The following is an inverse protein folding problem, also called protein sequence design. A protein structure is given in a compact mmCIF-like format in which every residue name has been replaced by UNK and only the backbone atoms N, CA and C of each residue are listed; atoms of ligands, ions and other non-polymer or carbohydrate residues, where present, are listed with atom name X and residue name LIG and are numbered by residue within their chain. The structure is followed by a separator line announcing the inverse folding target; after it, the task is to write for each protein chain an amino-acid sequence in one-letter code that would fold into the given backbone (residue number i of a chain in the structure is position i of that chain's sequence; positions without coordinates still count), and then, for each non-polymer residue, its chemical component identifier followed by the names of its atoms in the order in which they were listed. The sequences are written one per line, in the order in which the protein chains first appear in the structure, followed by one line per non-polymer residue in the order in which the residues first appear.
data_IF_715537082025
#
_entry.id   IF_715537082025
#
_cell.length_a   1.000
_cell.length_b   1.000
_cell.length_c   1.000
_cell.angle_alpha   90.00
_cell.angle_beta   90.00
_cell.angle_gamma   90.00
#
_symmetry.space_group_name_H-M   'P 1'
#
loop_
_entity.id
_entity.type
_entity.pdbx_description
1 polymer ?
#
# COMPACT_ATOMS: atom_id res chain seq x y z
N UNK A 1 27.35 -31.54 22.67
CA UNK A 1 26.37 -30.26 22.14
C UNK A 1 27.45 -29.21 21.53
N UNK A 2 27.64 -29.17 20.01
CA UNK A 2 28.86 -28.08 19.63
C UNK A 2 28.83 -27.10 19.74
N UNK A 3 29.12 -26.07 20.60
CA UNK A 3 28.74 -24.63 20.94
C UNK A 3 29.21 -23.89 19.62
N UNK A 4 29.49 -23.96 18.56
CA UNK A 4 29.51 -24.24 17.65
C UNK A 4 28.45 -23.79 16.98
N UNK A 5 27.49 -24.91 16.98
CA UNK A 5 26.26 -25.13 16.44
C UNK A 5 24.81 -24.37 16.59
N UNK A 6 24.77 -24.10 18.17
CA UNK A 6 24.00 -23.60 19.23
C UNK A 6 24.41 -22.02 18.62
N UNK A 7 25.52 -21.66 18.81
CA UNK A 7 25.71 -20.43 18.83
C UNK A 7 24.80 -19.88 17.21
N UNK A 8 26.07 -20.20 16.26
CA UNK A 8 25.25 -19.98 14.74
C UNK A 8 24.16 -20.02 14.67
N UNK A 9 23.70 -21.32 15.50
CA UNK A 9 21.68 -20.90 15.21
C UNK A 9 21.39 -20.12 15.91
N UNK A 10 21.58 -19.25 17.11
CA UNK A 10 20.85 -18.32 17.94
C UNK A 10 21.23 -17.07 16.96
N UNK A 11 22.76 -16.74 16.16
CA UNK A 11 22.77 -15.73 15.85
C UNK A 11 22.06 -15.29 14.26
N UNK A 12 21.87 -16.37 13.52
CA UNK A 12 20.98 -16.35 12.57
C UNK A 12 19.53 -16.17 13.18
N UNK A 13 18.70 -16.82 13.79
CA UNK A 13 17.59 -16.55 14.33
C UNK A 13 16.99 -15.03 14.89
N UNK A 14 18.33 -14.60 16.11
CA UNK A 14 18.30 -12.96 16.10
C UNK A 14 18.43 -12.16 15.03
N UNK A 15 19.32 -12.23 13.96
CA UNK A 15 19.34 -11.77 13.02
C UNK A 15 18.82 -11.32 11.89
N UNK A 16 17.52 -12.92 11.51
CA UNK A 16 16.32 -12.89 11.03
C UNK A 16 14.93 -11.88 11.61
N UNK A 17 15.03 -12.20 12.92
CA UNK A 17 14.09 -11.49 13.82
C UNK A 17 14.44 -9.48 13.41
N UNK A 18 15.86 -9.27 13.58
CA UNK A 18 15.70 -7.81 13.84
C UNK A 18 15.98 -7.41 11.91
N UNK A 19 16.16 -7.90 11.04
CA UNK A 19 16.05 -8.09 9.78
C UNK A 19 14.31 -7.76 9.43
N UNK A 20 13.63 -8.53 9.76
CA UNK A 20 12.18 -8.64 9.49
C UNK A 20 11.39 -7.15 10.13
N UNK A 21 12.15 -6.97 11.35
CA UNK A 21 11.43 -5.69 12.18
C UNK A 21 12.05 -4.65 11.20
N UNK A 22 13.05 -4.36 10.90
CA UNK A 22 13.64 -3.29 10.01
C UNK A 22 12.90 -3.35 8.59
N UNK A 23 12.41 -4.27 7.95
CA UNK A 23 11.46 -4.33 7.03
C UNK A 23 10.58 -4.03 7.06
N UNK A 24 9.69 -4.58 7.86
CA UNK A 24 8.49 -3.72 8.70
C UNK A 24 8.31 -2.54 8.53
N UNK A 25 9.62 -2.02 9.65
CA UNK A 25 9.54 -0.34 9.72
C UNK A 25 9.96 0.36 8.29
N UNK A 26 10.45 0.01 7.52
CA UNK A 26 10.83 0.37 6.06
C UNK A 26 10.25 0.66 4.96
N UNK A 27 9.18 -0.51 5.08
CA UNK A 27 7.72 -1.01 4.63
C UNK A 27 6.55 0.09 4.62
N UNK A 28 6.81 0.65 6.25
CA UNK A 28 5.70 1.43 7.02
C UNK A 28 6.06 2.38 6.53
N UNK A 29 7.65 3.22 6.30
CA UNK A 29 7.95 4.35 6.07
C UNK A 29 7.54 4.84 5.24
N UNK A 30 7.56 3.93 3.57
CA UNK A 30 7.45 4.15 2.27
C UNK A 30 6.05 3.95 1.94
N UNK A 31 4.88 3.12 2.73
CA UNK A 31 3.31 3.49 2.36
C UNK A 31 3.47 5.00 3.49
N UNK A 32 3.78 5.25 4.68
CA UNK A 32 3.06 6.31 4.93
C UNK A 32 3.57 7.01 4.18
N UNK A 33 4.87 7.30 3.30
CA UNK A 33 5.37 8.27 2.27
C UNK A 33 4.48 8.75 1.18
N UNK A 34 4.40 7.09 0.49
CA UNK A 34 3.61 7.19 -0.73
C UNK A 34 1.84 7.74 -0.73
N UNK A 35 1.23 7.18 -0.09
CA UNK A 35 0.20 7.40 0.78
C UNK A 35 0.04 8.94 0.79
N UNK A 36 0.44 9.51 1.33
CA UNK A 36 0.51 10.97 1.20
C UNK A 36 0.18 11.23 -0.27
N UNK A 37 1.55 11.09 -1.09
CA UNK A 37 1.59 11.31 -2.22
C UNK A 37 0.07 11.46 -2.60
N UNK A 38 -0.54 10.19 -2.60
CA UNK A 38 -1.78 9.91 -3.41
C UNK A 38 -2.58 10.45 -2.96
N UNK A 39 -2.88 10.91 -1.40
CA UNK A 39 -4.01 12.28 -1.22
C UNK A 39 -3.99 12.88 -0.94
N UNK A 40 -2.43 13.90 -1.45
CA UNK A 40 -1.95 15.11 -2.22
C UNK A 40 -2.75 15.15 -3.33
N UNK A 41 -2.35 14.61 -4.11
CA UNK A 41 -3.14 14.17 -6.00
C UNK A 41 -4.43 13.93 -5.69
N UNK A 42 -5.04 13.36 -4.92
CA UNK A 42 -6.38 12.72 -5.55
C UNK A 42 -7.44 13.99 -4.29
N UNK A 43 -6.98 14.85 -3.20
CA UNK A 43 -7.27 15.74 -2.91
C UNK A 43 -7.24 17.32 -4.04
N UNK A 44 -5.91 17.47 -5.42
CA UNK A 44 -6.05 17.93 -6.12
C UNK A 44 -6.87 17.81 -6.89
N UNK A 45 -7.24 17.05 -7.67
CA UNK A 45 -8.60 16.06 -8.21
C UNK A 45 -10.00 16.36 -7.72
N UNK A 46 -10.16 15.96 -6.79
CA UNK A 46 -11.56 16.72 -5.74
C UNK A 46 -11.64 18.02 -5.87
N UNK A 47 -10.63 18.82 -5.84
CA UNK A 47 -11.25 20.38 -5.39
C UNK A 47 -10.94 20.84 -7.14
N UNK A 48 -10.51 20.10 -8.36
CA UNK A 48 -10.98 20.73 -9.64
C UNK A 48 -12.29 19.92 -10.01
N UNK A 49 -12.77 19.09 -9.48
CA UNK A 49 -14.21 18.23 -9.98
C UNK A 49 -15.16 19.12 -8.72
N UNK A 50 -14.74 19.71 -7.87
CA UNK A 50 -15.69 20.48 -6.93
C UNK A 50 -15.58 22.44 -7.54
N UNK A 51 -15.20 22.60 -8.46
CA UNK A 51 -14.68 23.68 -8.85
C UNK A 51 -15.67 23.28 -10.08
N UNK A 52 -15.74 22.57 -10.86
CA UNK A 52 -16.76 22.07 -12.26
C UNK A 52 -17.76 22.40 -11.65
N UNK A 53 -18.41 21.50 -10.58
CA UNK A 53 -19.50 21.18 -9.86
C UNK A 53 -20.19 22.51 -9.93
N UNK A 54 -19.59 23.56 -9.15
CA UNK A 54 -19.67 24.95 -8.44
C UNK A 54 -20.05 25.77 -10.17
N UNK A 55 -19.36 26.01 -10.99
CA UNK A 55 -19.39 26.49 -12.60
C UNK A 55 -20.53 25.90 -13.29
N UNK A 56 -21.08 24.31 -13.48
CA UNK A 56 -22.16 24.08 -13.74
C UNK A 56 -23.42 23.71 -12.68
N UNK A 57 -23.06 24.60 -11.82
CA UNK A 57 -24.14 24.01 -10.93
C UNK A 57 -25.97 24.22 -11.28
N UNK A 58 -25.99 25.07 -12.38
CA UNK A 58 -26.99 25.36 -12.79
C UNK A 58 -27.48 24.37 -13.93
N UNK A 59 -26.57 23.18 -14.34
CA UNK A 59 -27.10 21.60 -14.63
C UNK A 59 -27.91 20.86 -13.93
N UNK A 60 -27.03 20.78 -12.64
CA UNK A 60 -28.22 19.87 -11.52
C UNK A 60 -29.09 20.59 -10.98
N UNK A 61 -29.98 19.56 -11.47
CA UNK A 61 -31.55 19.54 -10.73
C UNK A 61 -31.80 19.59 -9.54
N UNK A 62 -30.47 18.63 -8.59
CA UNK A 62 -30.98 18.45 -7.04
C UNK A 62 -30.58 19.79 -6.09
N UNK A 63 -31.36 19.69 -5.44
CA UNK A 63 -31.18 20.36 -4.01
C UNK A 63 -29.88 20.03 -3.07
N UNK A 64 -28.63 19.77 -3.59
CA UNK A 64 -27.03 20.33 -3.12
C UNK A 64 -27.00 21.53 -2.14
N UNK A 65 -27.30 21.68 -0.52
CA UNK A 65 -26.79 22.77 -0.30
C UNK A 65 -24.90 22.69 -0.53
N UNK A 66 -24.45 23.42 -0.95
CA UNK A 66 -23.18 23.89 -1.56
C UNK A 66 -22.17 23.71 -0.44
N UNK A 67 -22.79 23.56 1.01
CA UNK A 67 -22.44 24.05 2.06
C UNK A 67 -21.74 22.58 3.17
N UNK A 68 -22.34 21.38 2.67
CA UNK A 68 -21.81 20.18 3.33
C UNK A 68 -20.48 19.66 2.97
N UNK A 69 -20.00 18.70 3.55
CA UNK A 69 -18.65 18.47 3.37
C UNK A 69 -18.86 16.88 2.51
N UNK A 70 -19.30 17.20 1.09
CA UNK A 70 -19.63 15.95 0.26
C UNK A 70 -18.50 14.92 -0.06
N UNK A 71 -18.89 13.83 0.70
CA UNK A 71 -17.16 12.88 0.32
C UNK A 71 -16.92 12.99 -0.47
N UNK A 72 -15.45 11.97 -1.39
CA UNK A 72 -14.96 11.80 -2.13
C UNK A 72 -15.69 11.21 -3.18
N UNK A 73 -16.19 10.05 -2.96
CA UNK A 73 -17.50 9.70 -3.43
C UNK A 73 -18.61 10.47 -4.24
N UNK A 74 -19.60 11.14 -3.61
CA UNK A 74 -20.57 11.75 -4.01
C UNK A 74 -20.11 13.07 -4.54
N UNK A 75 -18.85 13.83 -4.85
CA UNK A 75 -18.29 15.02 -5.86
C UNK A 75 -18.13 14.07 -7.20
N UNK A 76 -17.71 12.77 -7.12
CA UNK A 76 -17.93 12.17 -8.13
C UNK A 76 -18.87 11.78 -8.79
N UNK A 77 -19.74 11.49 -8.65
CA UNK A 77 -20.74 11.11 -8.66
C UNK A 77 -21.94 12.14 -9.15
N UNK A 78 -22.07 13.07 -8.28
CA UNK A 78 -22.56 14.38 -9.32
C UNK A 78 -21.78 14.87 -9.88
N UNK A 79 -20.59 14.63 -10.18
CA UNK A 79 -19.71 15.36 -11.58
C UNK A 79 -20.12 14.74 -12.89
N UNK A 80 -20.22 13.32 -12.59
CA UNK A 80 -20.91 12.08 -13.97
C UNK A 80 -22.36 12.58 -13.73
N UNK A 81 -22.96 13.02 -13.30
CA UNK A 81 -24.72 13.42 -13.43
C UNK A 81 -24.37 14.74 -14.31
N UNK A 82 -23.48 15.56 -14.05
CA UNK A 82 -23.80 17.24 -15.00
C UNK A 82 -22.88 16.52 -15.80
N UNK A 83 -21.91 15.66 -16.25
CA UNK A 83 -21.19 15.64 -17.10
C UNK A 83 -22.02 14.69 -18.58
N UNK A 84 -23.12 14.03 -17.76
CA UNK A 84 -24.21 14.02 -18.65
C UNK A 84 -24.82 14.72 -19.51
N UNK A 85 -25.10 15.62 -18.88
CA UNK A 85 -26.06 16.94 -19.35
C UNK A 85 -25.45 18.13 -19.90
N UNK A 86 -24.06 17.83 -19.80
CA UNK A 86 -23.25 19.13 -20.38
C UNK A 86 -23.28 18.96 -22.06
N UNK A 87 -23.12 20.01 -22.84
CA UNK A 87 -23.22 20.24 -24.13
C UNK A 87 -21.96 20.71 -24.85
N UNK A 88 -21.24 21.16 -24.05
CA UNK A 88 -19.63 21.29 -24.07
C UNK A 88 -18.92 20.33 -24.28
N UNK A 89 -18.51 20.11 -25.36
CA UNK A 89 -17.69 18.31 -25.58
C UNK A 89 -16.22 18.55 -25.23
N UNK A 90 -15.69 19.52 -25.45
CA UNK A 90 -14.50 19.66 -25.27
C UNK A 90 -14.06 19.68 -23.37
N UNK A 91 -14.93 20.73 -22.41
CA UNK A 91 -15.07 20.20 -21.32
C UNK A 91 -15.60 18.94 -20.94
N UNK A 92 -16.73 18.37 -21.41
CA UNK A 92 -16.93 16.82 -21.48
C UNK A 92 -15.95 16.04 -21.61
N UNK A 93 -14.69 16.48 -22.07
CA UNK A 93 -13.59 15.62 -22.51
C UNK A 93 -12.74 15.66 -21.50
N UNK A 94 -12.06 16.65 -20.99
CA UNK A 94 -11.55 17.24 -19.97
C UNK A 94 -11.95 16.48 -18.56
N UNK A 95 -13.27 16.88 -17.91
CA UNK A 95 -13.61 15.97 -16.80
C UNK A 95 -13.63 14.64 -17.17
N UNK A 96 -13.81 14.12 -17.81
CA UNK A 96 -14.14 12.68 -18.34
C UNK A 96 -12.38 12.02 -17.83
N UNK A 97 -11.85 12.84 -18.29
CA UNK A 97 -10.51 12.59 -18.16
C UNK A 97 -10.17 12.54 -16.49
N UNK A 98 -10.74 13.43 -15.66
CA UNK A 98 -10.43 14.06 -14.39
C UNK A 98 -11.33 12.98 -13.70
N UNK A 99 -12.10 12.35 -13.33
CA UNK A 99 -12.74 11.31 -12.94
C UNK A 99 -12.25 9.79 -13.45
N UNK A 100 -11.92 9.74 -14.72
CA UNK A 100 -10.77 8.24 -14.85
C UNK A 100 -9.65 8.77 -13.49
N UNK A 101 -8.72 9.90 -13.78
CA UNK A 101 -7.83 9.71 -13.22
C UNK A 101 -8.06 9.33 -11.40
N UNK A 102 -9.22 10.05 -10.77
CA UNK A 102 -9.64 9.91 -10.03
C UNK A 102 -9.87 8.20 -9.15
N UNK A 103 -10.61 7.78 -10.17
CA UNK A 103 -10.83 6.12 -10.16
C UNK A 103 -9.40 5.31 -10.16
N UNK A 104 -8.58 5.66 -10.89
CA UNK A 104 -7.55 5.17 -10.78
C UNK A 104 -6.73 5.49 -10.05
N UNK A 105 -6.29 6.41 -9.20
CA UNK A 105 -5.78 6.94 -8.31
C UNK A 105 -6.05 5.74 -6.64
N UNK A 106 -7.65 6.33 -6.92
CA UNK A 106 -8.27 5.53 -5.59
C UNK A 106 -7.93 4.21 -5.53
N UNK A 107 -7.49 3.17 -6.73
CA UNK A 107 -7.86 1.69 -7.08
C UNK A 107 -6.03 1.71 -6.48
N UNK A 108 -4.98 2.62 -7.20
CA UNK A 108 -3.78 2.69 -6.55
C UNK A 108 -3.31 2.47 -5.56
N UNK A 109 -4.13 3.30 -4.61
CA UNK A 109 -4.37 3.40 -3.28
C UNK A 109 -4.56 2.20 -2.42
N UNK A 110 -5.39 1.90 -2.95
CA UNK A 110 -6.27 0.66 -2.27
C UNK A 110 -5.28 -0.99 -2.32
N UNK A 111 -4.81 -1.38 -3.79
CA UNK A 111 -3.43 -1.67 -4.52
C UNK A 111 -2.44 -1.58 -3.64
N UNK A 112 -1.90 -0.24 -3.18
CA UNK A 112 -0.91 -0.11 -2.56
C UNK A 112 -0.66 -0.58 -0.99
N UNK A 113 -1.96 -0.31 -0.05
CA UNK A 113 -2.23 -0.50 1.12
C UNK A 113 -2.64 -2.26 1.26
N UNK A 114 -3.24 -3.17 0.52
CA UNK A 114 -3.51 -4.13 0.14
C UNK A 114 -1.83 -4.89 0.11
N UNK A 115 -0.74 -4.58 -0.61
CA UNK A 115 0.51 -5.07 -0.55
C UNK A 115 1.21 -5.07 0.80
N UNK A 116 1.56 -3.59 0.72
CA UNK A 116 1.59 -3.32 2.10
C UNK A 116 1.16 -4.48 3.08
N UNK A 117 0.21 -4.36 3.70
CA UNK A 117 -0.74 -5.29 4.37
C UNK A 117 -0.09 -6.60 4.47
N UNK A 118 0.14 -7.58 3.35
CA UNK A 118 0.60 -8.61 3.28
C UNK A 118 2.02 -8.75 3.58
N UNK A 119 2.78 -8.03 2.81
CA UNK A 119 4.40 -7.82 3.24
C UNK A 119 4.77 -7.85 4.61
N UNK A 120 3.56 -6.85 5.29
CA UNK A 120 4.11 -7.05 6.75
C UNK A 120 3.50 -7.54 7.66
N UNK A 121 2.55 -8.76 7.03
CA UNK A 121 1.98 -9.88 7.66
C UNK A 121 2.95 -11.06 7.43
N UNK A 122 3.36 -11.21 6.24
CA UNK A 122 4.24 -11.92 6.00
C UNK A 122 5.48 -11.68 6.80
N UNK A 123 6.60 -10.60 6.87
CA UNK A 123 7.70 -10.06 7.90
C UNK A 123 7.33 -10.61 8.89
N UNK A 124 6.04 -9.72 9.90
CA UNK A 124 5.48 -10.32 10.87
C UNK A 124 5.92 -12.25 11.42
N UNK A 125 5.51 -12.77 10.05
CA UNK A 125 4.90 -13.92 10.63
C UNK A 125 6.78 -14.55 10.35
N UNK A 126 7.25 -14.29 9.50
CA UNK A 126 8.81 -14.65 9.73
C UNK A 126 9.71 -13.88 10.73
N UNK A 127 9.52 -13.11 11.49
CA UNK A 127 9.81 -12.32 12.75
C UNK A 127 9.28 -13.47 13.53
N UNK A 128 7.92 -14.23 13.58
CA UNK A 128 7.82 -14.49 14.87
C UNK A 128 8.46 -16.16 14.95
N UNK A 129 8.39 -16.46 13.51
CA UNK A 129 8.80 -17.81 13.26
C UNK A 129 10.38 -17.68 13.98
N UNK A 130 11.08 -17.09 14.19
CA UNK A 130 12.29 -16.78 14.02
C UNK A 130 13.11 -16.54 15.82
N UNK A 131 11.82 -15.77 16.26
CA UNK A 131 11.86 -15.70 17.61
C UNK A 131 11.19 -16.77 18.39
N UNK A 132 10.20 -17.79 18.03
CA UNK A 132 9.88 -19.30 18.49
C UNK A 132 11.14 -20.40 18.19
N UNK A 133 11.83 -19.81 17.11
CA UNK A 133 13.17 -21.05 16.64
C UNK A 133 14.26 -20.41 17.77
N UNK A 134 14.40 -19.27 18.32
CA UNK A 134 15.28 -18.95 19.25
C UNK A 134 14.57 -19.62 20.55
N UNK A 135 13.09 -19.37 20.90
CA UNK A 135 13.02 -20.03 21.72
C UNK A 135 13.20 -21.91 22.22
N UNK A 136 12.68 -22.69 21.34
CA UNK A 136 12.50 -23.40 21.15
C UNK A 136 14.07 -24.32 20.92
N UNK A 137 14.85 -23.68 20.58
CA UNK A 137 15.92 -23.78 19.74
C UNK A 137 17.39 -24.79 20.84
N UNK A 138 17.07 -24.60 22.32
CA UNK A 138 17.71 -24.89 23.32
C UNK A 138 17.27 -26.39 23.60
N UNK A 139 15.84 -26.45 23.52
CA UNK A 139 14.87 -27.98 23.68
C UNK A 139 15.13 -29.22 22.63
N UNK A 140 15.80 -28.63 21.15
CA UNK A 140 15.82 -29.10 20.33
C UNK A 140 17.00 -30.18 19.96
N UNK A 141 16.87 -31.54 19.57
CA UNK A 141 18.28 -32.27 19.16
C UNK A 141 18.48 -31.52 17.56
N UNK A 142 20.18 -32.22 17.68
CA UNK A 142 20.79 -31.25 16.65
C UNK A 142 20.02 -31.84 15.05
N UNK A 143 19.49 -32.66 14.95
CA UNK A 143 19.06 -33.32 14.06
C UNK A 143 17.54 -32.23 13.17
N UNK A 144 17.18 -32.14 14.63
CA UNK A 144 15.55 -31.17 14.53
C UNK A 144 16.47 -30.22 14.34
N UNK A 145 17.16 -29.52 14.97
CA UNK A 145 18.04 -27.86 14.67
C UNK A 145 17.92 -27.58 13.41
N UNK A 146 19.13 -28.82 12.51
CA UNK A 146 18.78 -28.54 11.07
C UNK A 146 17.42 -27.82 10.07
N UNK A 147 16.66 -29.13 10.46
CA UNK A 147 15.41 -29.47 9.69
C UNK A 147 14.79 -27.24 10.28
N UNK A 148 14.88 -27.25 10.89
CA UNK A 148 14.29 -25.93 11.79
C UNK A 148 14.98 -24.73 10.97
N UNK A 149 16.42 -24.92 10.82
CA UNK A 149 17.33 -23.67 10.85
C UNK A 149 17.07 -24.00 8.75
N UNK A 150 16.85 -24.57 8.19
CA UNK A 150 16.29 -25.11 6.62
C UNK A 150 14.80 -24.54 6.16
N UNK A 151 13.90 -24.53 7.15
CA UNK A 151 12.61 -24.03 7.31
C UNK A 151 12.61 -22.79 7.47
N UNK A 152 13.49 -22.51 8.22
CA UNK A 152 13.59 -20.78 8.46
C UNK A 152 14.48 -19.78 7.79
N UNK A 153 15.17 -20.87 7.02
CA UNK A 153 15.76 -19.76 6.05
C UNK A 153 14.81 -19.69 4.80
N UNK A 154 14.17 -20.92 4.50
CA UNK A 154 13.13 -20.78 3.25
C UNK A 154 12.09 -19.61 3.67
N UNK A 155 11.53 -19.72 4.67
CA UNK A 155 10.29 -18.85 5.09
C UNK A 155 10.86 -17.16 5.45
N UNK A 156 12.09 -17.26 5.46
CA UNK A 156 13.00 -16.06 5.80
C UNK A 156 13.14 -15.38 4.15
N UNK A 157 14.04 -16.28 3.08
CA UNK A 157 13.88 -16.09 1.88
C UNK A 157 13.26 -15.74 0.85
N UNK A 158 11.71 -16.38 1.37
CA UNK A 158 10.37 -16.13 0.85
C UNK A 158 10.13 -14.49 0.89
N UNK A 159 9.80 -14.63 2.47
CA UNK A 159 9.33 -13.23 3.16
C UNK A 159 10.44 -11.70 2.55
N UNK A 160 11.47 -12.28 2.62
CA UNK A 160 11.95 -11.33 2.19
C UNK A 160 12.30 -10.71 0.60
N UNK A 161 11.95 -11.53 0.04
CA UNK A 161 12.01 -11.52 -1.83
C UNK A 161 10.63 -10.81 -1.94
N UNK A 162 9.65 -11.22 -0.96
CA UNK A 162 8.17 -10.48 -1.16
C UNK A 162 8.42 -9.00 -0.75
N UNK A 163 8.97 -9.04 0.20
CA UNK A 163 8.98 -7.47 0.90
C UNK A 163 9.79 -6.72 -0.05
N UNK A 164 10.76 -6.95 -0.62
CA UNK A 164 11.79 -6.39 -1.09
C UNK A 164 10.81 -6.22 -2.79
N UNK A 165 9.74 -6.75 -3.53
CA UNK A 165 9.11 -6.80 -4.20
C UNK A 165 8.35 -5.45 -4.24
N UNK A 166 7.63 -5.18 -2.71
CA UNK A 166 6.96 -4.44 -2.18
C UNK A 166 7.33 -3.04 -1.99
N UNK A 167 8.63 -3.16 -1.34
CA UNK A 167 9.24 -1.93 -1.31
C UNK A 167 10.16 -1.31 -2.66
N UNK A 168 10.14 -1.91 -3.51
CA UNK A 168 10.63 -1.72 -4.93
C UNK A 168 9.09 -1.06 -5.43
N UNK A 169 8.14 -1.62 -5.69
CA UNK A 169 7.38 -1.42 -5.96
C UNK A 169 6.38 -0.05 -5.63
N UNK A 170 6.94 0.14 -4.55
CA UNK A 170 6.54 1.55 -3.13
C UNK A 170 7.48 2.67 -4.03
N UNK A 171 8.88 2.20 -3.78
CA UNK A 171 9.44 3.41 -4.18
C UNK A 171 9.61 3.89 -5.86
N UNK A 172 9.11 2.54 -6.33
CA UNK A 172 9.56 3.37 -8.44
C UNK A 172 8.40 4.13 -9.04
N UNK A 173 7.23 3.87 -7.96
CA UNK A 173 6.04 4.72 -8.55
C UNK A 173 6.20 5.86 -7.26
N UNK A 174 6.57 6.51 -8.14
CA UNK A 174 6.83 8.47 -7.56
C UNK A 174 4.99 8.95 -8.61
N UNK A 175 4.43 8.44 -8.66
CA UNK A 175 3.58 8.79 -9.52
C UNK A 175 3.86 8.26 -11.03
N UNK A 176 3.25 7.26 -11.32
CA UNK A 176 3.29 7.50 -13.40
C UNK A 176 2.25 8.10 -13.88
N UNK A 177 3.47 9.71 -13.57
CA UNK A 177 2.93 10.72 -14.52
C UNK A 177 1.59 11.39 -14.19
N UNK A 178 0.83 11.81 -13.41
CA UNK A 178 -0.15 12.63 -13.90
C UNK A 178 -1.04 11.69 -14.40
N UNK A 179 -1.18 10.68 -14.42
CA UNK A 179 -2.19 9.69 -15.14
C UNK A 179 -2.21 9.91 -16.70
N UNK A 180 -2.24 8.96 -17.74
CA UNK A 180 -2.24 7.57 -17.24
C UNK A 180 -1.20 6.43 -18.18
N UNK A 181 -1.40 5.19 -18.24
CA UNK A 181 -1.37 4.25 -19.48
C UNK A 181 -2.91 3.39 -19.45
#
# INVERSE_FOLDING_TARGET
MDANLFTAYNYLSSAIAQAFAALIVVTGIFFFSRKKDIEDFLNELYDNLRRFINDQSHLYSGSIPLNVTLTHGEVVSIAENILSRLSDQRLKKNIEEEITKHKQASDIKDRSRKRTMYSVIISSVAMTFGLVALLVGPILCDKQKWVVMGIELGIGLFALSYALVVIWKLMIKKIEVKIPT
#
